data_IF_133423715525
#
_entry.id   IF_133423715525
#
_cell.length_a   1.000
_cell.length_b   1.000
_cell.length_c   1.000
_cell.angle_alpha   90.00
_cell.angle_beta   90.00
_cell.angle_gamma   90.00
#
_symmetry.space_group_name_H-M   'P 1'
#
loop_
_entity.id
_entity.type
_entity.pdbx_description
1 polymer ?
#
# COMPACT_ATOMS: atom_id res chain seq x y z
N UNK A 1 14.14 9.43 12.50
CA UNK A 1 14.42 7.71 12.14
C UNK A 1 13.99 7.51 11.03
N UNK A 2 14.68 6.02 10.75
CA UNK A 2 14.25 5.58 9.56
C UNK A 2 13.73 4.17 9.98
N UNK A 3 12.81 3.15 8.94
CA UNK A 3 11.94 1.86 9.09
C UNK A 3 12.74 1.17 7.60
N UNK A 4 13.12 0.32 7.61
CA UNK A 4 13.46 -0.62 6.51
C UNK A 4 12.74 -1.97 6.52
N UNK A 5 11.87 -2.19 5.22
CA UNK A 5 11.43 -3.66 4.98
C UNK A 5 12.14 -4.00 3.99
N UNK A 6 12.68 -5.49 4.21
CA UNK A 6 12.54 -6.24 3.25
C UNK A 6 12.13 -7.18 2.47
N UNK A 7 11.79 -7.07 0.98
CA UNK A 7 10.93 -7.91 0.41
C UNK A 7 11.28 -8.72 -0.63
N UNK A 8 10.76 -9.69 -0.74
CA UNK A 8 11.28 -11.00 -2.07
C UNK A 8 9.78 -11.33 -2.18
N UNK A 9 10.05 -11.10 -3.88
CA UNK A 9 8.94 -11.40 -4.43
C UNK A 9 7.78 -10.58 -4.12
N UNK A 10 7.73 -9.89 -3.15
CA UNK A 10 6.51 -8.32 -2.84
C UNK A 10 6.14 -9.32 -1.54
N UNK A 11 6.50 -10.20 -0.68
CA UNK A 11 6.20 -10.87 0.21
C UNK A 11 7.39 -10.14 1.44
N UNK A 12 7.03 -9.50 2.68
CA UNK A 12 7.55 -9.24 3.59
C UNK A 12 8.73 -10.10 4.17
N UNK A 13 10.27 -10.05 4.00
CA UNK A 13 11.27 -11.15 4.60
C UNK A 13 11.85 -10.53 6.01
N UNK A 14 11.69 -9.02 6.34
CA UNK A 14 12.42 -9.04 7.69
C UNK A 14 12.04 -7.14 7.50
N UNK A 15 11.90 -6.42 8.52
CA UNK A 15 11.84 -4.90 8.77
C UNK A 15 12.17 -4.89 10.04
N UNK A 16 12.89 -3.63 10.38
CA UNK A 16 13.03 -3.23 11.37
C UNK A 16 13.10 -1.34 11.66
N UNK A 17 13.08 -0.71 12.66
CA UNK A 17 13.05 0.73 12.98
C UNK A 17 15.10 1.16 13.47
N UNK A 18 15.49 2.00 13.02
CA UNK A 18 16.31 2.46 13.34
C UNK A 18 16.10 3.66 14.40
N UNK A 19 17.57 4.05 15.13
CA UNK A 19 17.75 4.47 16.67
C UNK A 19 16.81 5.62 16.17
N UNK A 20 16.04 6.80 17.28
CA UNK A 20 16.01 8.16 17.21
C UNK A 20 17.24 8.80 17.37
N UNK A 21 17.49 10.05 16.20
CA UNK A 21 18.74 11.09 16.33
C UNK A 21 18.66 11.24 14.62
N UNK A 22 20.45 10.90 14.15
CA UNK A 22 20.55 11.07 12.88
C UNK A 22 20.32 10.34 11.95
N UNK A 23 20.21 10.95 10.43
CA UNK A 23 19.10 9.93 9.56
C UNK A 23 19.91 8.95 9.38
N UNK A 24 21.63 9.16 8.99
CA UNK A 24 22.37 7.95 8.53
C UNK A 24 22.74 6.73 9.40
N UNK A 25 22.78 7.51 10.88
CA UNK A 25 23.18 6.24 11.70
C UNK A 25 22.16 5.37 11.97
N UNK A 26 20.13 6.06 12.09
CA UNK A 26 19.19 5.47 11.82
C UNK A 26 18.79 4.16 10.86
N UNK A 27 19.26 4.65 9.39
CA UNK A 27 19.24 3.73 8.66
C UNK A 27 19.82 2.71 8.75
N UNK A 28 21.54 2.94 8.65
CA UNK A 28 22.57 1.99 8.81
C UNK A 28 22.07 0.48 9.92
N UNK A 29 21.57 1.40 11.54
CA UNK A 29 21.03 -0.01 12.32
C UNK A 29 19.17 -0.45 11.84
N UNK A 30 18.93 -0.01 11.07
CA UNK A 30 17.36 -0.18 10.37
C UNK A 30 17.75 -1.40 9.60
N UNK A 31 18.67 -1.09 8.87
CA UNK A 31 19.05 -1.91 7.66
C UNK A 31 19.73 -3.60 8.40
N UNK A 32 20.68 -3.19 9.49
CA UNK A 32 21.26 -4.36 9.95
C UNK A 32 20.40 -5.31 10.49
N UNK A 33 19.35 -4.53 11.61
CA UNK A 33 18.78 -5.14 12.14
C UNK A 33 17.69 -5.96 11.31
N UNK A 34 17.06 -5.30 10.79
CA UNK A 34 16.31 -6.04 9.20
C UNK A 34 16.71 -7.10 8.64
N UNK A 35 18.25 -7.22 8.05
CA UNK A 35 18.87 -8.17 7.77
C UNK A 35 19.10 -9.17 8.98
N UNK A 36 19.46 -8.98 10.18
CA UNK A 36 19.65 -10.19 11.15
C UNK A 36 18.19 -10.59 11.46
N UNK A 37 16.70 -10.60 11.01
CA UNK A 37 16.09 -11.24 11.25
C UNK A 37 15.09 -11.88 9.89
N UNK A 38 16.53 -11.94 8.87
CA UNK A 38 16.51 -13.03 7.50
C UNK A 38 15.18 -14.32 7.50
N UNK A 39 14.83 -14.71 7.63
CA UNK A 39 14.93 -16.50 7.38
C UNK A 39 15.87 -16.94 6.84
N UNK A 40 16.20 -18.19 6.89
CA UNK A 40 17.03 -18.78 6.35
C UNK A 40 16.63 -19.26 4.58
N UNK A 41 17.85 -18.37 3.99
CA UNK A 41 17.54 -18.77 2.70
C UNK A 41 16.37 -17.82 1.87
N UNK A 42 16.12 -16.76 2.52
CA UNK A 42 15.67 -15.55 1.66
C UNK A 42 16.82 -14.63 1.59
N UNK A 43 16.11 -14.18 -0.11
CA UNK A 43 16.95 -12.83 -1.18
C UNK A 43 16.37 -12.11 -1.04
N UNK A 44 16.22 -11.03 -0.56
CA UNK A 44 15.74 -9.85 -1.10
C UNK A 44 15.97 -9.30 -2.16
N UNK A 45 15.17 -9.22 -3.02
CA UNK A 45 14.94 -8.16 -4.47
C UNK A 45 14.42 -6.89 -4.28
N UNK A 46 13.88 -6.37 -2.77
CA UNK A 46 13.71 -5.11 -2.84
C UNK A 46 13.51 -4.54 -1.23
N UNK A 47 13.83 -3.43 -1.02
CA UNK A 47 13.88 -2.74 0.11
C UNK A 47 12.17 -1.40 0.04
N UNK A 48 11.86 -1.27 0.95
CA UNK A 48 10.70 -0.61 1.59
C UNK A 48 11.39 0.38 2.32
N UNK A 49 11.85 1.80 2.24
CA UNK A 49 12.05 2.48 3.21
C UNK A 49 11.23 3.69 3.27
N UNK A 50 10.84 3.86 4.81
CA UNK A 50 10.45 4.89 5.38
C UNK A 50 11.42 5.82 6.20
N UNK A 51 11.75 7.09 5.62
CA UNK A 51 11.97 8.54 6.48
C UNK A 51 11.28 9.11 6.84
N UNK A 52 11.45 8.55 8.62
CA UNK A 52 10.23 9.27 9.49
C UNK A 52 10.72 10.45 9.71
N UNK A 53 9.84 11.92 9.61
CA UNK A 53 9.80 13.39 10.00
C UNK A 53 8.44 13.89 10.59
N UNK A 54 8.78 14.96 11.16
CA UNK A 54 7.93 15.80 11.67
C UNK A 54 6.99 15.04 13.17
N UNK A 55 7.40 14.13 13.48
CA UNK A 55 6.60 13.83 14.76
C UNK A 55 5.83 14.83 15.52
N UNK A 56 4.54 14.17 16.02
CA UNK A 56 3.47 15.30 16.53
C UNK A 56 2.90 14.35 17.62
N UNK A 57 3.16 14.75 19.05
CA UNK A 57 2.46 14.11 20.06
C UNK A 57 1.38 14.63 19.99
N UNK A 58 0.32 13.59 20.03
CA UNK A 58 -1.04 14.11 19.96
C UNK A 58 -1.12 14.36 22.05
N UNK A 59 -1.81 15.04 22.26
CA UNK A 59 -1.76 15.64 23.84
C UNK A 59 -3.25 15.10 24.12
N UNK A 60 -3.20 14.26 25.31
CA UNK A 60 -4.31 14.07 25.75
C UNK A 60 -4.95 12.60 24.75
N UNK A 61 -4.65 11.78 24.74
CA UNK A 61 -4.38 11.37 23.15
C UNK A 61 -6.47 10.72 23.33
N UNK A 62 -7.27 11.44 23.78
CA UNK A 62 -8.69 10.92 23.75
C UNK A 62 -9.45 10.07 22.64
N UNK A 63 -10.33 9.33 21.94
CA UNK A 63 -9.90 8.79 21.31
C UNK A 63 -10.76 9.91 19.77
N UNK A 64 -11.62 10.94 20.15
CA UNK A 64 -11.30 11.81 18.90
C UNK A 64 -10.26 12.84 18.79
N UNK A 65 -9.37 12.89 19.30
CA UNK A 65 -8.22 13.50 18.94
C UNK A 65 -7.46 12.01 18.46
N UNK A 66 -6.84 11.19 19.12
CA UNK A 66 -6.36 10.24 18.73
C UNK A 66 -6.67 9.65 16.87
N UNK A 67 -8.26 9.98 16.80
CA UNK A 67 -8.32 9.47 15.36
C UNK A 67 -8.45 10.64 14.74
N UNK A 68 -8.51 12.08 15.05
CA UNK A 68 -8.45 13.18 14.42
C UNK A 68 -7.06 13.62 13.25
N UNK A 69 -6.08 13.15 14.85
CA UNK A 69 -4.90 13.43 14.15
C UNK A 69 -4.52 11.94 12.93
N UNK A 70 -4.94 10.56 13.20
CA UNK A 70 -4.94 9.19 12.55
C UNK A 70 -6.04 8.93 11.53
N UNK A 71 -6.60 10.36 11.00
CA UNK A 71 -7.71 9.85 10.26
C UNK A 71 -7.38 8.65 8.85
N UNK A 72 -8.33 7.83 8.69
CA UNK A 72 -7.81 7.11 7.45
C UNK A 72 -7.70 8.01 5.95
N UNK A 73 -8.23 9.20 6.01
CA UNK A 73 -7.78 9.70 4.98
C UNK A 73 -6.24 10.15 4.68
N UNK A 74 -5.45 10.20 5.60
CA UNK A 74 -3.58 10.17 5.89
C UNK A 74 -3.18 8.90 6.07
N UNK A 75 -3.89 7.53 5.67
CA UNK A 75 -3.54 6.25 5.82
C UNK A 75 -2.40 6.25 4.46
N UNK A 76 -1.07 5.38 4.81
CA UNK A 76 -0.32 5.55 3.87
C UNK A 76 0.73 7.11 3.63
N UNK A 77 0.22 7.65 4.47
CA UNK A 77 1.22 9.28 4.18
C UNK A 77 1.49 9.31 5.41
N UNK A 78 1.10 9.04 6.55
CA UNK A 78 1.52 8.93 8.28
C UNK A 78 1.54 7.80 9.15
N UNK A 79 2.59 7.40 9.75
CA UNK A 79 2.59 6.45 10.49
C UNK A 79 2.28 6.50 12.02
N UNK A 80 1.91 5.91 13.08
CA UNK A 80 1.86 6.04 14.06
C UNK A 80 2.70 5.07 15.07
N UNK A 81 3.07 5.56 16.48
CA UNK A 81 3.41 5.52 17.69
C UNK A 81 2.65 5.42 18.37
N UNK A 82 2.47 4.43 19.17
CA UNK A 82 1.61 4.10 20.66
C UNK A 82 2.91 3.66 21.33
N UNK A 83 2.30 4.38 22.92
CA UNK A 83 3.50 3.67 24.28
C UNK A 83 2.58 3.66 25.18
N UNK A 84 2.67 2.45 25.91
CA UNK A 84 1.96 2.08 26.58
C UNK A 84 3.18 1.59 28.10
N UNK A 85 3.41 1.51 29.51
CA UNK A 85 5.00 1.28 29.63
C UNK A 85 5.55 1.26 29.77
N UNK A 86 6.61 -0.20 29.60
CA UNK A 86 7.38 -0.05 28.49
C UNK A 86 7.60 -0.83 27.09
N UNK A 87 5.69 -0.91 26.80
CA UNK A 87 5.51 -1.57 25.52
C UNK A 87 5.20 -0.45 24.64
N UNK A 88 5.82 -0.62 23.45
CA UNK A 88 5.52 0.70 22.30
C UNK A 88 5.85 -0.44 20.91
N UNK A 89 5.23 0.58 20.03
CA UNK A 89 4.64 0.22 18.52
C UNK A 89 4.77 1.19 17.52
N UNK A 90 5.19 1.10 16.61
CA UNK A 90 5.69 2.12 15.94
C UNK A 90 5.41 1.35 14.33
N UNK A 91 4.49 2.07 13.83
CA UNK A 91 4.12 1.49 12.77
C UNK A 91 4.09 2.78 11.41
N UNK A 92 5.13 1.95 10.35
CA UNK A 92 5.23 3.11 9.63
C UNK A 92 4.11 2.91 8.49
N UNK A 93 3.91 4.02 7.62
CA UNK A 93 2.65 4.23 6.73
C UNK A 93 2.58 3.15 5.60
N UNK A 94 3.82 3.06 4.97
CA UNK A 94 3.60 1.83 3.66
C UNK A 94 3.50 0.33 4.79
N UNK A 95 3.54 -0.15 5.62
CA UNK A 95 3.32 -1.22 6.28
C UNK A 95 1.88 -1.38 6.66
N UNK A 96 1.30 -0.05 6.64
CA UNK A 96 -0.42 0.22 7.43
C UNK A 96 -0.96 -0.06 5.64
N UNK A 97 -0.53 0.08 4.82
CA UNK A 97 -0.97 -0.25 3.21
C UNK A 97 -0.97 -1.88 2.52
N UNK A 98 0.37 -1.75 2.83
CA UNK A 98 0.66 -3.41 2.72
C UNK A 98 -0.24 -4.27 3.78
N UNK A 99 -0.46 -4.26 4.54
CA UNK A 99 -1.36 -4.90 5.49
C UNK A 99 -2.88 -4.46 5.58
N UNK A 100 -3.14 -3.65 4.52
CA UNK A 100 -4.66 -3.15 4.90
C UNK A 100 -5.46 -2.14 5.69
N UNK A 101 -4.53 -2.21 6.52
CA UNK A 101 -4.66 -1.67 8.08
C UNK A 101 -4.80 -0.08 8.18
N UNK A 102 -5.75 0.05 9.11
CA UNK A 102 -6.28 1.32 9.28
C UNK A 102 -6.08 2.08 10.49
N UNK A 103 -5.15 3.79 10.88
CA UNK A 103 -4.99 3.77 12.34
C UNK A 103 -6.24 3.10 13.59
N UNK A 104 -7.22 2.41 13.40
CA UNK A 104 -7.57 2.55 14.28
C UNK A 104 -7.27 1.20 14.80
N UNK A 105 -7.67 0.10 13.32
CA UNK A 105 -7.05 -1.23 13.79
C UNK A 105 -5.66 -1.31 14.46
N UNK A 106 -4.71 -0.34 14.08
CA UNK A 106 -3.56 -0.74 14.78
C UNK A 106 -3.41 -0.20 16.38
N UNK A 107 -4.43 0.89 16.41
CA UNK A 107 -4.70 0.75 18.07
C UNK A 107 -5.17 -0.05 18.74
N UNK A 108 -6.28 -0.82 17.90
CA UNK A 108 -7.04 -1.58 18.84
C UNK A 108 -6.28 -2.57 18.84
N UNK A 109 -5.44 -3.18 17.93
CA UNK A 109 -4.44 -4.32 18.27
C UNK A 109 -3.14 -3.69 18.99
N UNK A 110 -3.06 -2.44 19.31
CA UNK A 110 -2.03 -2.05 20.23
C UNK A 110 -2.61 -2.58 21.53
N UNK A 111 -3.67 -1.75 21.90
CA UNK A 111 -4.89 -2.09 23.33
C UNK A 111 -5.28 -3.66 23.60
N UNK A 112 -5.61 -4.13 22.41
CA UNK A 112 -5.47 -5.72 22.68
C UNK A 112 -4.43 -6.61 23.27
N UNK A 113 -3.27 -6.21 22.64
CA UNK A 113 -2.22 -6.70 22.94
C UNK A 113 -1.51 -6.55 24.40
N UNK A 114 -2.13 -4.96 25.04
CA UNK A 114 -1.50 -4.98 26.46
C UNK A 114 -3.22 -4.69 27.65
N UNK A 115 -3.71 -5.78 27.08
CA UNK A 115 -5.13 -5.59 27.85
C UNK A 115 -5.29 -4.38 28.64
N UNK A 116 -5.34 -3.76 27.53
CA UNK A 116 -6.42 -2.54 28.03
C UNK A 116 -7.30 -1.59 26.97
N UNK A 117 -8.09 -1.24 27.17
CA UNK A 117 -9.07 -0.59 26.12
C UNK A 117 -8.36 0.57 26.24
N UNK A 118 -8.87 1.80 25.50
CA UNK A 118 -8.82 3.22 25.32
C UNK A 118 -8.72 4.10 26.28
N UNK A 119 -9.49 4.06 27.13
CA UNK A 119 -9.37 4.72 28.48
C UNK A 119 -8.51 4.31 29.53
N UNK A 120 -8.58 3.05 29.76
CA UNK A 120 -6.88 2.30 30.40
C UNK A 120 -5.94 2.83 29.89
N UNK A 121 -6.06 3.45 28.33
CA UNK A 121 -4.96 3.83 27.63
C UNK A 121 -4.07 4.88 27.78
N UNK A 122 -5.49 5.97 28.25
CA UNK A 122 -5.32 7.12 28.39
C UNK A 122 -5.25 7.35 30.02
N UNK A 123 -5.76 6.75 30.70
CA UNK A 123 -5.82 7.53 32.15
C UNK A 123 -4.30 6.56 32.48
N UNK A 124 -3.96 5.59 32.47
CA UNK A 124 -2.62 4.77 32.59
C UNK A 124 -1.18 5.35 31.83
N UNK A 125 -1.64 7.07 31.67
CA UNK A 125 -0.36 7.81 30.98
C UNK A 125 -0.07 6.94 29.37
N UNK A 126 -0.55 6.50 28.80
CA UNK A 126 -0.40 6.42 26.98
C UNK A 126 0.15 7.63 26.43
N UNK A 127 0.81 7.19 25.44
CA UNK A 127 1.23 8.03 24.40
C UNK A 127 1.14 8.12 23.49
N UNK A 128 0.94 8.68 22.56
CA UNK A 128 0.29 8.70 21.29
C UNK A 128 1.46 9.65 20.01
N UNK A 129 2.54 9.45 18.78
CA UNK A 129 2.35 10.27 18.24
C UNK A 129 2.31 9.65 16.58
N UNK A 130 1.61 10.68 15.85
CA UNK A 130 2.17 10.64 14.40
C UNK A 130 3.32 11.50 14.02
N UNK A 131 3.33 11.04 12.86
CA UNK A 131 4.64 11.66 11.59
C UNK A 131 4.13 11.46 10.45
N UNK A 132 5.36 12.07 9.53
CA UNK A 132 4.99 11.83 8.16
C UNK A 132 6.22 10.58 7.63
N UNK A 133 6.45 10.47 6.39
CA UNK A 133 7.38 10.09 6.05
C UNK A 133 7.83 10.65 4.57
N UNK A 134 9.35 10.24 4.17
CA UNK A 134 9.62 10.28 2.66
C UNK A 134 9.82 8.81 2.35
N UNK A 135 9.18 8.20 1.54
CA UNK A 135 8.86 6.66 0.80
C UNK A 135 9.52 6.22 0.03
N UNK A 136 9.93 5.57 0.21
CA UNK A 136 11.01 4.69 -1.05
C UNK A 136 11.12 3.12 -1.30
N UNK A 137 11.00 2.83 -2.69
CA UNK A 137 11.16 1.33 -2.97
C UNK A 137 12.45 1.26 -3.88
N UNK A 138 13.42 0.60 -2.99
CA UNK A 138 14.88 0.40 -3.84
C UNK A 138 14.89 -0.98 -4.24
N UNK A 139 15.08 -1.39 -5.86
CA UNK A 139 14.97 -2.45 -6.34
C UNK A 139 16.71 -3.12 -6.33
N UNK A 140 16.47 -4.00 -5.81
CA UNK A 140 18.20 -4.99 -5.57
C UNK A 140 18.02 -5.94 -6.82
N UNK A 141 19.55 -6.20 -7.26
CA UNK A 141 20.53 -5.55 -6.41
C UNK A 141 20.91 -4.15 -7.05
N UNK A 142 20.06 -4.00 -8.02
CA UNK A 142 20.34 -2.31 -9.34
C UNK A 142 20.89 -1.19 -8.12
N UNK A 143 19.79 -1.14 -6.92
CA UNK A 143 19.98 -0.20 -5.80
C UNK A 143 19.81 1.35 -6.34
N UNK A 144 18.22 0.95 -7.74
CA UNK A 144 17.57 1.94 -7.80
C UNK A 144 16.47 2.55 -7.12
N UNK A 145 16.34 3.72 -6.63
CA UNK A 145 15.48 4.29 -5.49
C UNK A 145 14.17 5.02 -6.56
N UNK A 146 13.46 4.51 -6.02
CA UNK A 146 11.85 5.37 -6.40
C UNK A 146 11.33 5.66 -5.33
N UNK A 147 10.38 7.03 -5.25
CA UNK A 147 10.15 8.01 -4.23
C UNK A 147 8.72 7.61 -4.80
N UNK A 148 8.14 7.06 -3.44
CA UNK A 148 6.95 6.68 -3.25
C UNK A 148 5.81 8.12 -3.44
N UNK A 149 5.00 8.36 -4.60
CA UNK A 149 3.84 9.47 -4.09
C UNK A 149 2.50 8.89 -3.78
N UNK A 150 2.17 10.05 -3.31
CA UNK A 150 0.68 9.79 -2.74
C UNK A 150 -0.45 10.54 -3.25
N UNK A 151 -0.78 10.26 -4.44
CA UNK A 151 -2.08 11.06 -5.43
C UNK A 151 -1.17 11.08 -6.78
N UNK A 152 -2.17 12.03 -7.59
CA UNK A 152 -1.60 12.62 -8.94
C UNK A 152 0.15 13.36 -9.15
N UNK A 153 0.92 12.75 -9.62
CA UNK A 153 2.00 13.85 -10.28
C UNK A 153 1.40 14.57 -10.90
N UNK A 154 1.92 16.16 -10.67
CA UNK A 154 0.92 16.85 -11.22
C UNK A 154 1.31 16.79 -12.66
N UNK A 155 0.33 16.43 -13.66
CA UNK A 155 0.62 16.55 -15.43
C UNK A 155 0.69 18.02 -15.82
N UNK A 156 1.58 18.92 -15.76
CA UNK A 156 1.29 19.92 -17.13
C UNK A 156 0.59 19.82 -18.11
N UNK A 157 -0.45 20.75 -18.54
CA UNK A 157 -0.86 20.80 -19.44
C UNK A 157 -0.20 20.12 -20.41
N UNK A 158 0.75 20.92 -21.14
CA UNK A 158 1.71 20.38 -22.18
C UNK A 158 2.11 19.22 -22.55
N UNK A 159 1.85 18.03 -21.61
CA UNK A 159 1.79 16.82 -21.30
C UNK A 159 0.71 16.07 -21.39
N UNK A 160 0.16 16.91 -22.03
CA UNK A 160 -1.23 16.17 -22.67
C UNK A 160 -1.16 16.48 -24.26
N UNK A 161 -0.49 15.55 -24.60
CA UNK A 161 -0.05 15.34 -26.09
C UNK A 161 -1.43 14.24 -26.69
N UNK A 162 -1.34 14.42 -28.07
CA UNK A 162 -1.91 13.02 -28.77
C UNK A 162 -1.24 11.55 -28.10
N UNK A 163 0.26 11.64 -28.45
CA UNK A 163 0.67 10.51 -28.12
C UNK A 163 1.11 9.50 -26.57
N UNK A 164 0.88 10.72 -26.18
CA UNK A 164 0.72 10.45 -24.28
C UNK A 164 -0.21 10.06 -24.00
N UNK A 165 -1.61 10.33 -24.88
CA UNK A 165 -3.25 9.92 -24.70
C UNK A 165 -3.21 8.60 -25.19
N UNK A 166 -2.85 8.31 -26.32
CA UNK A 166 -2.69 7.33 -26.97
C UNK A 166 -2.28 5.51 -26.49
N UNK A 167 -1.21 6.59 -25.44
CA UNK A 167 -0.19 5.58 -24.67
C UNK A 167 -0.61 5.11 -23.43
N UNK A 168 -1.87 6.31 -22.69
CA UNK A 168 -2.65 5.92 -21.80
C UNK A 168 -4.18 4.60 -22.18
N UNK A 169 -4.75 5.11 -23.49
CA UNK A 169 -5.92 4.24 -23.98
C UNK A 169 -5.11 2.73 -24.11
N UNK A 170 -3.86 2.58 -24.76
CA UNK A 170 -3.17 1.08 -24.90
C UNK A 170 -2.80 0.66 -24.15
N UNK A 171 -2.37 1.53 -22.73
CA UNK A 171 -2.32 0.74 -21.40
C UNK A 171 -3.45 0.11 -20.63
N UNK A 172 -4.62 1.25 -20.84
CA UNK A 172 -5.92 1.10 -19.89
C UNK A 172 -6.65 -0.73 -21.12
N UNK A 173 -6.29 -1.30 -22.40
CA UNK A 173 -6.90 -2.09 -23.35
C UNK A 173 -6.28 -2.97 -22.48
N UNK A 174 -4.61 -2.86 -22.56
CA UNK A 174 -3.67 -3.74 -22.23
C UNK A 174 -3.80 -4.68 -21.06
N UNK A 175 -4.42 -3.54 -19.42
CA UNK A 175 -4.42 -3.99 -18.32
C UNK A 175 -6.05 -4.71 -18.44
N UNK A 176 -7.36 -4.42 -19.46
CA UNK A 176 -8.47 -5.07 -19.22
C UNK A 176 -8.14 -6.26 -20.24
N UNK A 177 -7.44 -6.72 -21.26
CA UNK A 177 -7.18 -8.06 -22.24
C UNK A 177 -6.12 -9.00 -20.74
N UNK A 178 -5.66 -8.11 -19.90
CA UNK A 178 -4.29 -9.09 -19.44
C UNK A 178 -5.54 -9.80 -18.38
N UNK A 179 -6.55 -9.26 -17.76
CA UNK A 179 -7.43 -9.41 -16.69
C UNK A 179 -8.82 -10.00 -17.20
N UNK A 180 -8.96 -10.19 -18.49
CA UNK A 180 -10.03 -11.16 -19.45
C UNK A 180 -9.58 -12.41 -18.92
N UNK A 181 -10.34 -13.22 -18.43
CA UNK A 181 -10.19 -14.25 -18.47
C UNK A 181 -10.64 -15.09 -19.64
N UNK A 182 -10.04 -16.73 -19.90
CA UNK A 182 -11.06 -17.47 -20.44
C UNK A 182 -12.47 -17.61 -21.00
N UNK A 183 -12.80 -17.62 -19.57
CA UNK A 183 -14.56 -17.74 -19.29
C UNK A 183 -15.12 -16.36 -19.52
N UNK A 184 -14.42 -15.48 -19.95
CA UNK A 184 -15.30 -14.31 -19.98
C UNK A 184 -14.67 -13.23 -18.98
N UNK A 185 -15.08 -14.13 -17.88
CA UNK A 185 -14.95 -13.06 -16.50
C UNK A 185 -13.74 -11.97 -16.73
N UNK A 186 -14.29 -10.70 -15.41
CA UNK A 186 -12.84 -9.80 -15.39
C UNK A 186 -12.78 -9.50 -14.12
N UNK A 187 -11.61 -9.73 -13.70
CA UNK A 187 -11.08 -9.28 -12.67
C UNK A 187 -12.05 -7.93 -11.64
N UNK A 188 -12.16 -8.56 -10.81
CA UNK A 188 -13.14 -7.59 -10.15
C UNK A 188 -12.29 -7.10 -9.05
N UNK A 189 -12.03 -7.39 -7.92
CA UNK A 189 -11.42 -7.13 -6.93
C UNK A 189 -9.75 -7.75 -6.50
N UNK A 190 -8.89 -7.38 -7.04
CA UNK A 190 -7.26 -8.13 -6.25
C UNK A 190 -7.61 -7.56 -4.80
N UNK A 191 -6.47 -8.42 -4.08
CA UNK A 191 -6.28 -7.99 -2.69
C UNK A 191 -5.52 -8.46 -2.47
N UNK A 192 -4.56 -7.03 -2.43
CA UNK A 192 -2.43 -7.50 -2.74
C UNK A 192 -2.16 -8.07 -1.06
N UNK A 193 -2.88 -7.78 -0.21
CA UNK A 193 -2.13 -8.29 1.00
C UNK A 193 -2.48 -9.83 1.33
N UNK A 194 -3.34 -10.36 0.19
CA UNK A 194 -3.59 -11.37 0.19
C UNK A 194 -3.02 -12.67 -1.02
N UNK A 195 -2.76 -11.75 -1.88
CA UNK A 195 -2.63 -12.21 -3.44
C UNK A 195 -2.96 -13.24 -4.21
N UNK A 196 -4.22 -12.72 -3.95
CA UNK A 196 -5.56 -12.91 -4.39
C UNK A 196 -6.51 -12.27 -5.02
N UNK A 197 -7.71 -12.98 -5.91
CA UNK A 197 -9.17 -12.05 -6.08
C UNK A 197 -9.49 -12.52 -4.96
N UNK A 198 -10.43 -11.61 -5.00
CA UNK A 198 -11.27 -11.82 -3.63
C UNK A 198 -12.41 -12.76 -3.91
N UNK A 199 -12.59 -13.91 -2.88
CA UNK A 199 -13.51 -15.04 -3.54
C UNK A 199 -14.71 -14.29 -3.58
N UNK A 200 -15.50 -14.88 -4.35
CA UNK A 200 -17.31 -14.95 -4.82
C UNK A 200 -17.56 -13.51 -5.20
N UNK A 201 -16.97 -12.62 -5.29
CA UNK A 201 -17.26 -11.43 -5.98
C UNK A 201 -17.14 -10.86 -6.89
N UNK A 202 -18.57 -10.52 -7.58
CA UNK A 202 -18.20 -10.31 -8.73
C UNK A 202 -20.00 -8.97 -8.67
N UNK A 203 -18.86 -7.75 -9.47
CA UNK A 203 -20.34 -7.08 -9.72
C UNK A 203 -20.45 -7.14 -11.12
N UNK A 204 -21.68 -7.50 -11.01
CA UNK A 204 -22.39 -7.14 -12.74
C UNK A 204 -22.67 -6.03 -13.22
N UNK A 205 -22.31 -5.09 -12.87
CA UNK A 205 -22.49 -3.72 -13.54
C UNK A 205 -21.02 -3.17 -14.01
N UNK A 206 -20.17 -3.49 -13.45
CA UNK A 206 -18.58 -3.36 -13.97
C UNK A 206 -18.04 -4.52 -15.31
N UNK A 207 -18.99 -5.99 -14.75
CA UNK A 207 -18.78 -7.14 -15.62
C UNK A 207 -19.55 -6.47 -17.05
N UNK A 208 -20.42 -5.86 -17.09
CA UNK A 208 -21.11 -5.10 -18.19
C UNK A 208 -20.60 -4.14 -19.00
N UNK A 209 -20.04 -3.37 -18.05
CA UNK A 209 -18.77 -2.11 -18.70
C UNK A 209 -17.91 -2.42 -19.54
N UNK A 210 -17.11 -3.54 -18.72
CA UNK A 210 -16.26 -4.06 -19.41
C UNK A 210 -16.71 -4.82 -21.11
N UNK A 211 -17.31 -5.24 -21.03
CA UNK A 211 -18.43 -5.91 -22.30
C UNK A 211 -18.24 -4.84 -23.25
N UNK A 212 -18.71 -4.06 -22.90
CA UNK A 212 -19.25 -2.40 -23.20
C UNK A 212 -17.78 -1.87 -24.02
N UNK A 213 -16.54 -2.06 -23.17
CA UNK A 213 -15.67 -1.39 -23.56
C UNK A 213 -14.49 -2.18 -24.08
N UNK A 214 -14.36 -3.04 -24.45
CA UNK A 214 -14.29 -4.28 -25.44
C UNK A 214 -14.97 -4.39 -26.50
N UNK A 215 -15.92 -4.35 -26.46
CA UNK A 215 -16.62 -3.50 -28.00
C UNK A 215 -15.98 -2.57 -28.84
N UNK A 216 -15.97 -1.74 -28.07
CA UNK A 216 -15.44 -0.12 -28.47
C UNK A 216 -14.37 -0.19 -29.25
N UNK A 217 -12.90 -0.98 -27.92
CA UNK A 217 -11.91 -1.59 -28.45
C UNK A 217 -11.78 -2.31 -29.96
N UNK A 218 -12.78 -3.34 -29.76
CA UNK A 218 -12.39 -4.32 -31.19
C UNK A 218 -13.12 -3.61 -32.23
N UNK A 219 -14.28 -2.69 -32.06
CA UNK A 219 -14.38 -2.08 -33.43
C UNK A 219 -12.97 -1.02 -33.81
N UNK A 220 -12.37 -0.29 -33.06
CA UNK A 220 -11.52 0.32 -33.15
C UNK A 220 -10.44 -0.16 -33.89
N UNK A 221 -9.86 -1.45 -33.27
CA UNK A 221 -8.78 -2.03 -33.64
C UNK A 221 -9.00 -3.03 -34.79
N UNK A 222 -10.09 -3.45 -35.37
CA UNK A 222 -10.73 -4.31 -36.12
C UNK A 222 -10.56 -5.72 -35.97
N UNK A 223 -10.34 -6.29 -34.76
CA UNK A 223 -9.50 -7.36 -34.36
C UNK A 223 -10.59 -8.26 -34.02
N UNK A 224 -10.02 -9.36 -34.91
CA UNK A 224 -11.39 -10.67 -35.03
C UNK A 224 -11.09 -11.87 -33.92
N UNK A 225 -10.21 -11.59 -33.70
CA UNK A 225 -9.79 -12.62 -32.84
C UNK A 225 -10.09 -12.00 -30.86
N UNK A 226 -10.03 -10.86 -30.83
CA UNK A 226 -11.04 -9.75 -29.52
C UNK A 226 -12.34 -10.26 -29.65
N UNK A 227 -13.01 -9.92 -30.46
CA UNK A 227 -14.89 -10.47 -30.37
C UNK A 227 -14.69 -11.72 -30.12
N UNK A 228 -13.86 -12.74 -30.70
CA UNK A 228 -14.19 -13.88 -30.04
C UNK A 228 -14.04 -13.72 -28.18
N UNK A 229 -13.18 -13.40 -27.86
CA UNK A 229 -13.13 -13.15 -26.55
C UNK A 229 -14.12 -12.16 -25.88
N UNK A 230 -14.94 -11.66 -26.39
CA UNK A 230 -15.87 -10.76 -25.91
C UNK A 230 -17.39 -11.72 -26.37
N UNK A 231 -17.13 -12.25 -26.63
CA UNK A 231 -18.40 -13.39 -27.04
C UNK A 231 -18.98 -14.00 -25.61
N UNK A 232 -17.42 -14.78 -25.46
CA UNK A 232 -17.37 -15.64 -24.23
C UNK A 232 -17.58 -14.50 -23.04
N UNK A 233 -17.40 -13.35 -23.02
CA UNK A 233 -17.28 -11.89 -21.68
C UNK A 233 -19.38 -11.73 -22.06
N UNK A 234 -19.65 -11.73 -23.33
CA UNK A 234 -21.19 -11.67 -23.23
C UNK A 234 -21.90 -12.74 -22.38
N UNK A 235 -21.54 -13.92 -23.08
CA UNK A 235 -22.13 -15.09 -22.04
C UNK A 235 -22.03 -15.29 -20.28
N UNK A 236 -20.89 -15.05 -20.19
CA UNK A 236 -20.75 -14.69 -18.54
C UNK A 236 -21.52 -14.03 -17.80
N UNK A 237 -22.07 -12.58 -18.54
CA UNK A 237 -23.25 -12.20 -18.39
C UNK A 237 -24.34 -12.55 -17.54
#
# INVERSE_FOLDING_TARGET
SAHVGLRAQGALVGEAWGSDGGLVESLTKAVADAKSKLPAGAAPDMIVLDVAHKFRTIRDPVAKELYRFASGKRTGVRGIELSYGEDSLRVPPTTMLADGERFKQVADRFFKANSIDHDGFVSGGGKARVFESQQFIVRLPGGEATKLLRGNVYVEPSAVTQANTQATVDMMIDWMLTNLFPDGRMTYMWLPNESREKPNDNNMIRQWMATNALIKVAEKRQDQALWDRIENNIDYN
#
